data_IF_164911648170
#
_entry.id   IF_164911648170
#
_cell.length_a   1.000
_cell.length_b   1.000
_cell.length_c   1.000
_cell.angle_alpha   90.00
_cell.angle_beta   90.00
_cell.angle_gamma   90.00
#
_symmetry.space_group_name_H-M   'P 1'
#
loop_
_entity.id
_entity.type
_entity.pdbx_description
1 polymer ?
#
# COMPACT_ATOMS: atom_id res chain seq x y z
N UNK A 1 6.26 -39.13 -7.03
CA UNK A 1 6.29 -38.27 -7.52
C UNK A 1 5.28 -37.76 -7.30
N UNK A 2 4.62 -36.73 -7.15
CA UNK A 2 2.82 -36.24 -6.56
C UNK A 2 2.70 -35.18 -8.82
N UNK A 3 1.83 -35.64 -9.24
CA UNK A 3 1.88 -34.68 -10.32
C UNK A 3 1.75 -33.26 -10.08
N UNK A 4 1.94 -32.70 -10.70
CA UNK A 4 2.11 -30.60 -10.44
C UNK A 4 0.33 -30.78 -10.28
N UNK A 5 -0.16 -30.13 -8.89
CA UNK A 5 -1.02 -29.44 -9.06
C UNK A 5 -1.48 -28.55 -9.90
N UNK A 6 -2.47 -29.01 -10.65
CA UNK A 6 -2.94 -28.34 -11.77
C UNK A 6 -4.53 -27.36 -11.49
N UNK A 7 -4.45 -26.21 -11.73
CA UNK A 7 -5.32 -25.41 -10.86
C UNK A 7 -6.83 -25.57 -11.81
N UNK A 8 -7.97 -26.20 -10.74
CA UNK A 8 -9.03 -26.48 -11.15
C UNK A 8 -9.68 -25.10 -12.06
N UNK A 9 -10.30 -25.99 -12.54
CA UNK A 9 -11.13 -24.77 -14.31
C UNK A 9 -12.39 -24.29 -13.45
N UNK A 10 -12.66 -23.28 -13.82
CA UNK A 10 -14.20 -22.44 -12.94
C UNK A 10 -14.67 -22.16 -13.91
N UNK A 11 -16.00 -21.62 -14.27
CA UNK A 11 -16.79 -20.78 -14.86
C UNK A 11 -16.24 -19.25 -14.39
N UNK A 12 -15.47 -18.91 -14.04
CA UNK A 12 -14.97 -17.75 -13.82
C UNK A 12 -13.83 -17.22 -13.96
N UNK A 13 -13.34 -16.00 -14.38
CA UNK A 13 -11.73 -15.72 -14.96
C UNK A 13 -11.45 -15.23 -13.97
N UNK A 14 -10.24 -15.09 -13.73
CA UNK A 14 -9.37 -15.17 -12.35
C UNK A 14 -9.78 -13.78 -12.18
N UNK A 15 -10.00 -12.59 -12.92
CA UNK A 15 -10.62 -11.39 -13.06
C UNK A 15 -11.81 -11.33 -12.32
N UNK A 16 -12.72 -12.03 -12.61
CA UNK A 16 -14.11 -11.86 -11.88
C UNK A 16 -13.96 -12.27 -10.39
N UNK A 17 -12.83 -13.83 -10.47
CA UNK A 17 -12.80 -14.14 -9.17
C UNK A 17 -12.94 -13.31 -8.20
N UNK A 18 -11.90 -12.24 -8.13
CA UNK A 18 -10.60 -11.05 -7.61
C UNK A 18 -11.91 -9.93 -7.13
N UNK A 19 -13.01 -9.90 -8.01
CA UNK A 19 -13.55 -8.37 -8.20
C UNK A 19 -15.31 -8.99 -7.23
N UNK A 20 -15.20 -10.61 -7.37
CA UNK A 20 -16.52 -10.87 -6.10
C UNK A 20 -15.90 -11.05 -5.09
N UNK A 21 -14.42 -10.87 -4.63
CA UNK A 21 -13.95 -10.33 -3.08
C UNK A 21 -14.95 -9.41 -2.15
N UNK A 22 -15.39 -8.07 -3.62
CA UNK A 22 -15.89 -6.82 -3.12
C UNK A 22 -17.07 -7.22 -2.74
N UNK A 23 -18.05 -7.04 -1.35
CA UNK A 23 -19.28 -7.35 -1.48
C UNK A 23 -20.31 -6.06 -2.15
N UNK A 24 -21.25 -6.39 -2.91
CA UNK A 24 -22.45 -5.79 -3.33
C UNK A 24 -22.59 -4.18 -2.37
N UNK A 25 -22.74 -4.67 -1.40
CA UNK A 25 -23.06 -4.07 -0.45
C UNK A 25 -22.18 -3.10 -0.15
N UNK A 26 -20.98 -2.73 0.37
CA UNK A 26 -20.42 -2.01 0.31
C UNK A 26 -20.46 -1.18 -0.84
N UNK A 27 -20.37 -0.97 -2.21
CA UNK A 27 -20.25 -0.49 -3.19
C UNK A 27 -21.85 0.67 -3.06
N UNK A 28 -22.59 -0.22 -2.82
CA UNK A 28 -23.83 0.98 -2.78
C UNK A 28 -24.30 1.52 -1.58
N UNK A 29 -24.00 1.37 -0.39
CA UNK A 29 -23.75 2.17 0.49
C UNK A 29 -22.82 3.20 0.54
N UNK A 30 -21.64 2.82 -0.13
CA UNK A 30 -20.42 3.90 -0.46
C UNK A 30 -20.97 4.57 -1.40
N UNK A 31 -21.84 4.58 -2.33
CA UNK A 31 -22.45 5.05 -3.22
C UNK A 31 -23.29 6.50 -3.36
N UNK A 32 -24.40 5.56 -2.25
CA UNK A 32 -25.61 6.11 -1.48
C UNK A 32 -25.34 7.41 -0.65
N UNK A 33 -23.93 6.87 0.16
CA UNK A 33 -23.32 8.15 1.18
C UNK A 33 -23.11 9.83 0.77
N UNK A 34 -22.18 9.13 -0.66
CA UNK A 34 -22.06 10.14 -1.52
C UNK A 34 -22.55 10.86 -2.78
N UNK A 35 -23.77 10.27 -2.79
CA UNK A 35 -25.01 10.96 -3.11
C UNK A 35 -24.19 10.49 -4.82
N UNK A 36 -23.71 10.03 -5.72
CA UNK A 36 -23.32 9.29 -6.75
C UNK A 36 -24.52 8.51 -7.53
N UNK A 37 -25.41 9.41 -8.05
CA UNK A 37 -26.31 9.03 -9.23
C UNK A 37 -26.71 8.33 -10.27
N UNK A 38 -26.37 7.60 -11.07
CA UNK A 38 -26.29 7.28 -12.33
C UNK A 38 -27.12 6.23 -12.96
N UNK A 39 -27.86 6.24 -14.42
CA UNK A 39 -28.60 5.61 -14.77
C UNK A 39 -28.14 4.27 -15.45
N UNK A 40 -27.04 4.83 -16.54
CA UNK A 40 -26.38 4.00 -17.33
C UNK A 40 -24.71 3.72 -16.96
N UNK A 41 -23.77 4.66 -16.91
CA UNK A 41 -22.51 4.10 -16.08
C UNK A 41 -22.56 4.02 -14.37
N UNK A 42 -22.61 3.20 -14.14
CA UNK A 42 -23.22 2.89 -12.85
C UNK A 42 -21.89 3.50 -11.41
N UNK A 43 -22.01 3.12 -9.90
CA UNK A 43 -21.02 3.98 -9.49
C UNK A 43 -20.08 2.37 -9.56
N UNK A 44 -20.61 0.85 -9.42
CA UNK A 44 -19.71 -0.16 -9.77
C UNK A 44 -19.35 -0.11 -11.00
N UNK A 45 -19.75 0.11 -12.10
CA UNK A 45 -18.98 0.07 -13.54
C UNK A 45 -17.80 1.32 -13.62
N UNK A 46 -17.66 1.93 -12.86
CA UNK A 46 -16.88 3.05 -12.60
C UNK A 46 -15.81 2.48 -11.97
N UNK A 47 -16.23 2.00 -10.50
CA UNK A 47 -15.46 1.07 -9.98
C UNK A 47 -14.50 -0.14 -10.59
N UNK A 48 -15.06 -0.21 -11.15
CA UNK A 48 -14.70 -1.67 -11.84
C UNK A 48 -13.53 -1.83 -13.04
N UNK A 49 -14.24 -0.28 -14.34
CA UNK A 49 -12.60 0.06 -14.81
C UNK A 49 -11.65 0.79 -14.38
N UNK A 50 -11.62 1.31 -13.11
CA UNK A 50 -10.72 1.62 -12.65
C UNK A 50 -9.99 0.64 -11.53
N UNK A 51 -10.48 -0.42 -10.99
CA UNK A 51 -9.74 -1.62 -10.49
C UNK A 51 -9.11 -2.45 -11.94
N UNK A 52 -9.51 -2.56 -12.56
CA UNK A 52 -9.21 -3.42 -13.98
C UNK A 52 -7.89 -2.39 -14.34
N UNK A 53 -8.10 -1.31 -14.46
CA UNK A 53 -6.94 -0.17 -14.86
C UNK A 53 -5.73 -0.42 -13.79
N UNK A 54 -6.13 -0.51 -12.67
CA UNK A 54 -4.59 -0.47 -11.68
C UNK A 54 -4.33 -2.11 -11.54
N UNK A 55 -4.91 -3.08 -11.94
CA UNK A 55 -5.30 -4.46 -12.30
C UNK A 55 -3.90 -4.62 -13.37
N UNK A 56 -4.44 -4.34 -14.57
CA UNK A 56 -3.89 -4.44 -15.62
C UNK A 56 -2.75 -3.32 -15.82
N UNK A 57 -2.81 -2.54 -15.30
CA UNK A 57 -1.52 -1.12 -15.23
C UNK A 57 -1.69 -0.31 -17.01
N UNK A 58 -3.08 -0.17 -17.42
CA UNK A 58 -3.71 -0.02 -18.74
C UNK A 58 -3.51 1.60 -18.35
N UNK A 59 -2.66 1.98 -18.92
CA UNK A 59 -2.18 3.26 -18.98
C UNK A 59 -2.98 4.63 -19.34
N UNK A 60 -3.90 4.20 -20.18
CA UNK A 60 -4.82 5.08 -20.69
C UNK A 60 -6.36 5.14 -20.77
N UNK A 61 -7.64 6.20 -21.13
CA UNK A 61 -8.62 5.62 -20.69
C UNK A 61 -9.13 4.97 -21.95
N UNK A 62 -9.04 5.53 -22.97
CA UNK A 62 -9.15 4.55 -24.48
C UNK A 62 -8.21 2.99 -24.14
N UNK A 63 -7.19 2.38 -23.69
CA UNK A 63 -7.07 1.32 -23.44
C UNK A 63 -7.81 0.42 -22.83
N UNK A 64 -8.68 1.04 -21.68
CA UNK A 64 -9.51 0.55 -20.46
C UNK A 64 -11.24 0.08 -21.34
N UNK A 65 -11.42 1.52 -22.25
CA UNK A 65 -13.01 1.64 -22.65
C UNK A 65 -12.56 -0.18 -23.98
N UNK A 66 -11.66 -0.04 -24.77
CA UNK A 66 -10.99 -1.18 -25.66
C UNK A 66 -11.40 -2.33 -25.23
N UNK A 67 -10.22 -2.34 -23.73
CA UNK A 67 -10.39 -3.55 -23.22
C UNK A 67 -12.00 -4.02 -22.54
N UNK A 68 -12.69 -3.22 -22.16
CA UNK A 68 -13.85 -3.59 -21.51
C UNK A 68 -14.76 -4.27 -23.03
N UNK A 69 -14.39 -3.13 -24.32
CA UNK A 69 -15.16 -3.52 -25.56
C UNK A 69 -14.77 -5.10 -25.96
N UNK A 70 -13.81 -5.52 -25.83
CA UNK A 70 -12.97 -7.08 -26.04
C UNK A 70 -13.65 -7.62 -25.30
N UNK A 71 -14.19 -7.47 -24.62
CA UNK A 71 -14.22 -8.48 -23.03
C UNK A 71 -16.08 -8.29 -22.91
N UNK A 72 -16.90 -7.57 -23.62
CA UNK A 72 -18.03 -7.05 -23.21
C UNK A 72 -19.03 -8.18 -22.48
N UNK A 73 -18.78 -9.43 -23.07
CA UNK A 73 -20.07 -10.35 -22.34
C UNK A 73 -19.40 -10.73 -20.83
N UNK A 74 -18.19 -10.89 -20.78
CA UNK A 74 -17.65 -11.05 -19.60
C UNK A 74 -17.56 -9.75 -18.53
N UNK A 75 -17.58 -8.91 -19.01
CA UNK A 75 -17.75 -7.14 -17.94
C UNK A 75 -19.11 -7.30 -18.24
N UNK A 76 -20.20 -7.42 -18.82
CA UNK A 76 -21.55 -7.13 -18.45
C UNK A 76 -21.79 -8.86 -17.43
N UNK A 77 -21.39 -9.73 -17.15
CA UNK A 77 -21.62 -10.70 -16.22
C UNK A 77 -20.56 -10.70 -15.05
N UNK A 78 -20.19 -9.50 -15.03
CA UNK A 78 -19.88 -8.65 -13.59
C UNK A 78 -20.51 -7.87 -12.80
N UNK A 79 -22.03 -8.51 -12.19
CA UNK A 79 -22.93 -7.54 -11.80
C UNK A 79 -23.64 -6.69 -12.67
N UNK A 80 -23.71 -6.69 -13.78
CA UNK A 80 -24.68 -5.72 -15.20
C UNK A 80 -23.68 -5.23 -15.09
N UNK A 81 -22.00 -4.83 -15.26
CA UNK A 81 -21.39 -3.67 -15.90
C UNK A 81 -21.61 -3.15 -17.04
N UNK A 82 -21.45 -2.06 -17.11
CA UNK A 82 -21.76 -1.44 -18.27
C UNK A 82 -20.32 -1.56 -18.69
N UNK A 83 -19.66 -1.40 -20.22
CA UNK A 83 -18.22 -1.40 -20.41
C UNK A 83 -18.67 0.54 -20.52
N UNK A 84 -17.25 1.17 -20.33
CA UNK A 84 -17.00 2.43 -20.22
C UNK A 84 -16.83 2.95 -21.33
N UNK A 85 -17.64 3.91 -21.95
CA UNK A 85 -17.69 4.98 -23.16
C UNK A 85 -16.23 5.88 -22.42
N UNK A 86 -15.28 6.24 -23.41
CA UNK A 86 -14.38 6.92 -22.87
C UNK A 86 -14.63 8.81 -22.24
N UNK A 87 -15.87 9.30 -23.17
CA UNK A 87 -16.18 10.28 -22.57
C UNK A 87 -16.92 10.28 -20.94
N UNK A 88 -17.62 9.23 -21.15
CA UNK A 88 -18.30 9.42 -19.37
C UNK A 88 -17.62 8.68 -19.15
N UNK A 89 -16.89 7.47 -18.80
CA UNK A 89 -15.63 7.40 -17.84
C UNK A 89 -15.09 8.58 -17.65
N UNK A 90 -14.08 9.28 -18.33
CA UNK A 90 -13.20 10.93 -18.20
C UNK A 90 -14.38 12.04 -16.62
N UNK A 91 -15.28 11.64 -17.51
CA UNK A 91 -16.70 12.65 -16.83
C UNK A 91 -16.87 11.97 -15.64
N UNK A 92 -16.98 10.38 -15.18
CA UNK A 92 -16.88 10.48 -13.95
C UNK A 92 -15.70 10.37 -12.71
N UNK A 93 -14.24 10.46 -13.63
CA UNK A 93 -13.24 10.41 -13.15
C UNK A 93 -13.49 11.12 -12.55
N UNK A 94 -13.78 12.68 -13.23
CA UNK A 94 -13.73 14.27 -12.93
C UNK A 94 -14.96 14.98 -11.88
N UNK A 95 -15.89 14.55 -12.11
CA UNK A 95 -17.13 14.55 -11.50
C UNK A 95 -17.96 14.35 -9.90
N UNK A 96 -17.24 12.88 -10.20
CA UNK A 96 -17.74 12.00 -9.11
C UNK A 96 -17.22 11.91 -7.65
N UNK A 97 -17.54 12.27 -6.25
CA UNK A 97 -16.81 12.39 -5.19
C UNK A 97 -15.92 11.04 -5.02
N UNK A 98 -14.34 11.46 -5.14
CA UNK A 98 -13.60 10.08 -4.82
C UNK A 98 -13.77 9.72 -3.29
N UNK A 99 -14.14 10.31 -2.13
CA UNK A 99 -14.99 9.71 -1.24
C UNK A 99 -15.25 8.42 -0.89
N UNK A 100 -16.22 7.79 -2.12
CA UNK A 100 -16.48 6.82 -2.36
C UNK A 100 -15.83 6.02 -2.32
N UNK A 101 -14.84 5.76 -2.97
CA UNK A 101 -13.43 4.92 -3.40
C UNK A 101 -12.83 4.83 -1.86
N UNK A 102 -12.75 5.84 -1.51
CA UNK A 102 -12.39 5.71 -0.05
C UNK A 102 -13.13 4.50 1.10
N UNK A 103 -14.26 5.05 1.25
CA UNK A 103 -15.18 4.43 1.58
C UNK A 103 -15.25 2.95 1.43
N UNK A 104 -14.97 2.45 -0.13
CA UNK A 104 -14.81 1.05 -0.34
C UNK A 104 -13.74 0.56 0.13
N UNK A 105 -12.79 0.94 0.42
CA UNK A 105 -11.28 0.67 0.47
C UNK A 105 -11.83 0.45 2.23
N UNK A 106 -12.47 1.78 2.87
CA UNK A 106 -12.27 1.07 4.41
C UNK A 106 -13.10 0.04 4.93
N UNK A 107 -14.11 -0.07 4.24
CA UNK A 107 -15.29 -0.79 4.36
C UNK A 107 -14.96 -2.58 3.80
N UNK A 108 -14.10 -2.52 3.49
CA UNK A 108 -13.45 -3.88 2.39
C UNK A 108 -12.67 -4.11 3.13
N UNK A 109 -11.87 -2.81 3.93
CA UNK A 109 -10.55 -3.57 5.09
C UNK A 109 -10.87 -4.20 5.98
N UNK A 110 -12.40 -3.63 6.61
CA UNK A 110 -13.20 -4.17 7.78
C UNK A 110 -13.80 -5.51 7.72
N UNK A 111 -13.93 -5.35 6.59
CA UNK A 111 -15.16 -6.37 6.04
C UNK A 111 -13.68 -8.06 5.80
N UNK A 112 -12.47 -7.63 5.09
CA UNK A 112 -11.76 -8.80 4.85
C UNK A 112 -11.27 -9.04 6.58
N UNK A 113 -11.19 -8.23 7.71
CA UNK A 113 -10.56 -8.20 8.98
C UNK A 113 -11.62 -9.24 9.61
N UNK A 114 -12.78 -9.40 9.44
CA UNK A 114 -14.02 -9.98 9.98
C UNK A 114 -13.83 -11.51 9.44
N UNK A 115 -13.78 -11.33 7.95
CA UNK A 115 -13.97 -12.68 7.24
C UNK A 115 -12.60 -13.74 7.60
N UNK A 116 -11.37 -12.60 7.60
CA UNK A 116 -10.29 -13.53 7.90
C UNK A 116 -9.48 -12.82 8.96
N UNK A 117 -9.54 -13.08 10.32
CA UNK A 117 -9.15 -12.45 11.14
C UNK A 117 -7.42 -12.74 11.00
N UNK A 118 -6.98 -14.06 10.86
CA UNK A 118 -5.16 -13.52 10.58
C UNK A 118 -4.93 -12.87 9.82
N UNK A 119 -5.88 -12.56 8.44
CA UNK A 119 -5.05 -11.54 7.59
C UNK A 119 -4.64 -10.30 8.60
N UNK A 120 -5.27 -9.61 9.30
CA UNK A 120 -5.26 -8.66 9.84
C UNK A 120 -4.31 -8.85 11.00
N UNK A 121 -4.58 -9.89 11.52
CA UNK A 121 -3.39 -10.38 12.69
C UNK A 121 -1.72 -9.94 12.67
N UNK A 122 -1.31 -9.03 13.49
CA UNK A 122 0.03 -8.86 13.77
C UNK A 122 1.42 -10.21 13.98
N UNK A 123 1.64 -10.16 12.63
CA UNK A 123 2.77 -11.18 12.67
C UNK A 123 4.05 -10.62 12.72
N UNK A 124 4.59 -10.83 13.78
CA UNK A 124 6.35 -10.03 13.82
C UNK A 124 7.23 -11.04 13.31
N UNK A 125 8.00 -11.12 12.75
CA UNK A 125 9.48 -11.57 13.03
C UNK A 125 10.56 -10.95 13.11
N UNK A 126 11.61 -12.14 13.48
CA UNK A 126 13.07 -11.17 14.27
C UNK A 126 12.69 -10.96 15.47
N UNK A 127 13.57 -9.11 15.28
CA UNK A 127 13.21 -8.77 16.40
C UNK A 127 12.31 -7.84 16.91
N UNK A 128 11.31 -7.71 15.65
CA UNK A 128 9.75 -7.02 16.25
C UNK A 128 9.12 -8.16 16.67
N UNK A 129 9.18 -9.87 16.84
CA UNK A 129 8.43 -10.65 17.53
C UNK A 129 8.39 -10.33 18.78
N UNK A 130 9.47 -9.49 19.79
CA UNK A 130 9.74 -9.00 21.25
C UNK A 130 8.26 -8.05 21.85
N UNK A 131 7.96 -7.41 20.69
CA UNK A 131 6.42 -6.73 20.62
C UNK A 131 5.29 -7.35 20.43
N UNK A 132 4.99 -8.49 20.44
CA UNK A 132 3.77 -9.20 19.62
C UNK A 132 2.35 -8.65 20.66
N UNK A 133 2.52 -8.10 21.75
CA UNK A 133 1.25 -7.69 22.54
C UNK A 133 1.17 -6.27 21.66
N UNK A 134 2.15 -5.73 21.48
CA UNK A 134 1.84 -4.19 20.73
C UNK A 134 1.96 -3.79 19.68
N UNK A 135 0.39 -2.77 19.10
CA UNK A 135 1.11 -2.97 17.45
C UNK A 135 2.35 -1.52 17.34
N UNK A 136 2.73 -1.68 16.24
CA UNK A 136 3.88 -0.59 15.85
C UNK A 136 3.55 -0.21 14.79
N UNK A 137 3.19 1.12 14.45
CA UNK A 137 3.16 2.04 13.50
C UNK A 137 3.87 2.57 12.97
N UNK A 138 3.68 2.87 11.82
CA UNK A 138 5.03 3.79 11.11
C UNK A 138 4.15 4.65 10.32
N UNK A 139 4.36 6.07 10.70
CA UNK A 139 3.84 6.86 10.08
C UNK A 139 4.89 7.82 8.78
N UNK A 140 4.68 7.61 7.78
CA UNK A 140 5.19 8.15 6.28
C UNK A 140 4.59 9.01 5.60
N UNK A 141 4.82 9.43 4.66
CA UNK A 141 4.39 10.16 3.69
C UNK A 141 5.07 9.95 2.15
N UNK A 142 4.40 9.46 1.27
CA UNK A 142 5.18 9.67 -0.22
C UNK A 142 4.40 10.69 -0.96
N UNK A 143 5.44 11.14 -1.38
CA UNK A 143 4.97 12.23 -2.84
C UNK A 143 4.76 11.32 -4.03
N UNK A 144 3.49 11.44 -4.73
CA UNK A 144 3.16 10.88 -6.04
C UNK A 144 3.26 12.18 -7.13
N UNK A 145 4.14 12.35 -7.98
CA UNK A 145 4.51 12.74 -9.02
C UNK A 145 3.36 13.26 -10.30
N UNK A 146 3.03 14.09 -10.29
CA UNK A 146 1.91 14.63 -11.12
C UNK A 146 2.23 14.88 -12.49
N UNK A 147 1.92 15.22 -13.84
CA UNK A 147 2.10 15.81 -15.17
C UNK A 147 1.53 17.24 -14.62
N UNK A 148 2.50 18.45 -15.23
CA UNK A 148 1.91 19.83 -15.33
C UNK A 148 0.57 20.09 -15.54
N UNK A 149 -0.11 19.11 -16.09
CA UNK A 149 -1.64 19.37 -16.42
C UNK A 149 -2.66 19.36 -14.76
N UNK A 150 -1.72 19.05 -13.86
CA UNK A 150 -2.29 19.06 -12.50
C UNK A 150 -1.82 20.27 -11.80
N UNK A 151 -1.54 21.16 -12.29
CA UNK A 151 -0.72 22.23 -11.42
C UNK A 151 -1.53 22.81 -10.82
N UNK A 152 -3.01 23.09 -11.42
CA UNK A 152 -4.40 24.23 -11.01
C UNK A 152 -4.53 23.65 -9.22
N UNK A 153 -4.36 22.33 -9.43
CA UNK A 153 -4.74 22.09 -8.00
C UNK A 153 -3.43 21.45 -7.02
N UNK A 154 -2.47 21.10 -7.72
CA UNK A 154 -1.44 20.05 -7.00
C UNK A 154 -0.11 20.75 -7.24
N UNK A 155 -0.07 21.92 -6.68
CA UNK A 155 1.14 22.76 -6.74
C UNK A 155 2.24 21.92 -5.66
N UNK A 156 3.32 22.12 -6.26
CA UNK A 156 4.80 21.37 -5.63
C UNK A 156 5.47 22.09 -5.74
N UNK A 157 6.67 22.76 -5.91
CA UNK A 157 7.69 23.02 -6.15
C UNK A 157 7.22 24.38 -7.36
N UNK A 158 8.61 25.06 -8.00
CA UNK A 158 8.53 25.64 -8.93
C UNK A 158 8.37 24.73 -10.48
N UNK A 159 6.85 24.98 -10.67
CA UNK A 159 6.83 24.25 -12.11
C UNK A 159 6.33 22.73 -11.73
N UNK A 160 6.31 22.14 -10.84
CA UNK A 160 5.96 20.49 -10.92
C UNK A 160 4.66 20.45 -10.03
N UNK A 161 3.93 19.52 -10.47
CA UNK A 161 2.95 19.21 -9.42
C UNK A 161 2.79 17.61 -8.98
N UNK A 162 2.31 17.87 -7.62
CA UNK A 162 2.55 16.33 -7.17
C UNK A 162 1.46 16.33 -6.12
N UNK A 163 0.80 14.80 -5.57
CA UNK A 163 0.15 14.92 -4.64
C UNK A 163 0.77 13.83 -3.55
N UNK A 164 0.56 14.29 -2.39
CA UNK A 164 1.30 13.45 -1.16
C UNK A 164 0.16 12.62 -0.53
N UNK A 165 0.26 11.17 -0.42
CA UNK A 165 -0.15 9.97 0.46
C UNK A 165 0.34 9.46 1.82
N UNK A 166 -0.45 10.55 2.69
CA UNK A 166 0.38 10.23 4.08
C UNK A 166 -0.52 9.08 4.71
N UNK A 167 0.26 8.22 5.31
CA UNK A 167 -0.10 6.88 5.56
C UNK A 167 0.67 6.42 7.14
N UNK A 168 -0.36 5.93 7.50
CA UNK A 168 0.05 5.24 9.02
C UNK A 168 -0.16 3.70 8.81
N UNK A 169 0.77 2.88 8.56
CA UNK A 169 1.46 1.58 8.09
C UNK A 169 1.00 0.67 9.65
N UNK A 170 0.48 -0.17 9.76
CA UNK A 170 0.92 -1.03 10.80
C UNK A 170 1.53 -2.03 10.66
N UNK A 171 2.68 -2.30 11.12
CA UNK A 171 3.98 -2.88 10.47
C UNK A 171 4.12 -4.38 10.74
N UNK A 172 2.89 -5.09 11.76
CA UNK A 172 2.73 -5.85 11.88
C UNK A 172 2.04 -7.12 10.47
N UNK A 173 1.03 -6.17 10.43
CA UNK A 173 0.17 -7.16 8.95
C UNK A 173 0.39 -6.21 7.68
N UNK A 174 1.15 -5.04 7.75
CA UNK A 174 1.39 -4.45 6.87
C UNK A 174 0.21 -3.69 6.19
N UNK A 175 -0.67 -3.37 6.87
CA UNK A 175 -1.83 -2.56 6.35
C UNK A 175 -2.18 -1.30 6.56
N UNK A 176 -2.77 -0.69 6.05
CA UNK A 176 -3.02 0.90 6.72
C UNK A 176 -3.75 0.57 7.79
N UNK A 177 -3.42 1.73 9.00
CA UNK A 177 -5.02 2.30 9.56
C UNK A 177 -4.81 3.45 9.77
N UNK A 178 -4.45 4.14 8.32
CA UNK A 178 -5.05 5.44 8.16
C UNK A 178 -4.30 5.87 7.26
N UNK A 179 -4.97 6.82 5.92
CA UNK A 179 -4.35 7.15 4.76
C UNK A 179 -5.78 8.45 4.16
N UNK A 180 -4.76 9.05 3.93
CA UNK A 180 -5.14 10.64 3.10
C UNK A 180 -4.13 10.80 1.85
N UNK A 181 -5.06 11.54 0.81
CA UNK A 181 -4.22 12.02 -0.34
C UNK A 181 -4.86 13.18 -0.94
N UNK A 182 -3.66 14.16 -0.53
CA UNK A 182 -4.06 15.87 -0.49
C UNK A 182 -2.92 16.36 -1.50
N UNK A 183 -2.82 17.93 -1.75
CA UNK A 183 -1.71 18.19 -2.12
C UNK A 183 -0.33 18.23 -1.84
N UNK A 184 0.41 18.29 -2.60
CA UNK A 184 1.91 17.85 -1.79
C UNK A 184 2.76 19.04 -1.07
N UNK A 185 2.12 20.45 -1.09
CA UNK A 185 2.34 22.09 -0.09
C UNK A 185 2.14 21.45 0.94
N UNK A 186 1.18 20.49 1.59
CA UNK A 186 1.18 20.64 3.11
C UNK A 186 2.09 19.91 3.64
N UNK A 187 2.51 20.48 4.86
CA UNK A 187 3.73 19.52 5.87
C UNK A 187 3.15 18.58 6.52
N UNK A 188 3.77 17.36 6.59
CA UNK A 188 3.51 16.06 7.11
C UNK A 188 3.07 16.21 8.36
N UNK A 189 3.76 17.10 9.40
CA UNK A 189 3.16 17.21 10.38
C UNK A 189 1.92 17.71 10.92
N UNK A 190 1.33 18.18 10.13
CA UNK A 190 0.23 18.50 10.04
C UNK A 190 -1.17 17.93 10.38
N UNK A 191 -0.49 16.62 9.96
CA UNK A 191 -2.03 15.31 9.55
C UNK A 191 -1.49 14.51 10.41
N UNK A 192 -0.52 14.39 11.25
CA UNK A 192 0.55 14.01 11.95
C UNK A 192 -0.70 13.31 13.35
N UNK A 193 -1.79 14.27 13.92
CA UNK A 193 -2.52 14.16 14.94
C UNK A 193 -3.69 13.33 14.41
N UNK A 194 -4.16 13.81 13.34
CA UNK A 194 -5.22 12.35 12.56
C UNK A 194 -4.70 11.56 12.01
N UNK A 195 -3.45 10.89 11.70
CA UNK A 195 -2.90 9.99 11.03
C UNK A 195 -2.68 8.97 12.30
N UNK A 196 -2.58 9.37 13.83
CA UNK A 196 -2.34 8.78 14.91
C UNK A 196 -3.66 8.67 15.88
N UNK A 197 -4.55 9.57 15.95
CA UNK A 197 -5.82 9.12 16.33
C UNK A 197 -6.25 7.72 17.04
N UNK A 198 -6.14 6.93 16.15
CA UNK A 198 -6.30 5.37 16.48
C UNK A 198 -5.66 4.60 17.45
N UNK A 199 -4.18 5.17 17.52
CA UNK A 199 -3.39 4.82 18.04
C UNK A 199 -4.17 4.27 19.94
N UNK A 200 -3.90 2.98 20.36
CA UNK A 200 -4.20 2.84 21.68
C UNK A 200 -2.64 3.27 22.48
N UNK A 201 -3.27 3.23 23.79
CA UNK A 201 -1.77 3.46 25.23
C UNK A 201 -1.44 1.82 25.22
N UNK A 202 -0.19 1.99 25.07
CA UNK A 202 0.69 0.75 24.74
C UNK A 202 1.11 0.57 23.58
N UNK A 203 0.78 1.27 22.38
CA UNK A 203 1.13 1.20 20.77
C UNK A 203 2.58 1.89 20.80
N UNK A 204 3.43 1.64 19.95
CA UNK A 204 4.44 2.53 19.16
C UNK A 204 4.32 2.91 18.07
N UNK A 205 4.77 4.74 17.68
CA UNK A 205 4.97 4.91 16.74
C UNK A 205 6.37 5.20 16.35
N UNK A 206 6.96 4.54 15.50
CA UNK A 206 8.17 4.96 14.55
C UNK A 206 7.83 5.97 13.05
N UNK A 207 8.58 7.71 13.27
CA UNK A 207 7.96 8.40 12.32
C UNK A 207 9.58 9.12 12.18
N UNK A 208 9.46 9.69 10.85
CA UNK A 208 10.91 10.03 10.16
C UNK A 208 11.16 11.73 10.84
N UNK A 209 12.32 12.04 10.93
CA UNK A 209 12.16 13.71 11.39
C UNK A 209 11.27 15.14 11.09
N UNK A 210 10.55 14.38 10.06
CA UNK A 210 9.22 15.64 9.81
C UNK A 210 8.26 15.52 10.64
N UNK A 211 8.06 14.49 11.18
CA UNK A 211 7.18 14.51 12.53
C UNK A 211 7.65 15.30 14.05
N UNK A 212 8.84 15.85 13.68
CA UNK A 212 9.23 15.97 15.17
C UNK A 212 8.89 17.03 15.69
N UNK A 213 7.62 17.09 16.23
CA UNK A 213 6.55 18.61 16.74
C UNK A 213 6.64 18.58 18.25
N UNK A 214 7.20 18.90 18.82
CA UNK A 214 6.81 19.01 20.68
C UNK A 214 5.48 18.41 21.01
N UNK A 215 5.02 19.44 20.64
CA UNK A 215 3.33 19.20 20.89
C UNK A 215 2.75 17.83 20.88
N UNK A 216 2.95 17.36 19.34
CA UNK A 216 2.48 16.09 18.82
C UNK A 216 2.81 15.35 19.89
N UNK A 217 4.22 15.29 20.02
CA UNK A 217 5.07 14.14 20.68
C UNK A 217 4.22 13.93 22.17
N UNK A 218 4.37 14.86 22.89
CA UNK A 218 3.45 15.11 24.15
C UNK A 218 1.97 14.73 24.04
N UNK A 219 1.32 14.65 23.30
CA UNK A 219 0.22 14.43 22.88
C UNK A 219 0.08 13.09 22.87
N UNK A 220 0.83 12.58 22.24
CA UNK A 220 1.26 10.64 22.48
C UNK A 220 1.63 10.24 23.43
N UNK A 221 2.86 10.82 24.24
CA UNK A 221 2.99 10.56 25.87
C UNK A 221 1.87 10.84 26.54
N UNK A 222 0.76 11.36 26.43
CA UNK A 222 -0.24 11.74 27.28
C UNK A 222 -1.23 10.63 27.12
N UNK A 223 -1.41 10.40 26.12
CA UNK A 223 -2.05 9.05 25.44
C UNK A 223 -1.33 7.47 25.86
N UNK A 224 -0.23 7.69 26.43
CA UNK A 224 0.25 6.33 26.87
C UNK A 224 1.22 5.73 25.69
N UNK A 225 0.91 6.43 24.41
CA UNK A 225 1.86 6.01 23.45
C UNK A 225 3.45 6.03 23.23
N UNK A 226 3.91 4.66 23.15
CA UNK A 226 5.47 5.21 23.18
C UNK A 226 5.98 5.19 21.40
N UNK A 227 7.04 6.31 21.41
CA UNK A 227 7.36 6.77 20.30
C UNK A 227 8.66 6.90 20.20
N UNK A 228 9.37 6.57 18.66
CA UNK A 228 11.26 6.53 18.26
C UNK A 228 11.07 7.21 17.02
N UNK A 229 11.20 8.44 17.17
CA UNK A 229 11.02 9.56 16.13
C UNK A 229 12.69 9.85 16.06
N UNK A 230 12.88 10.06 14.34
CA UNK A 230 14.36 10.67 14.07
C UNK A 230 14.07 12.09 14.47
N UNK A 231 15.65 12.61 15.31
CA UNK A 231 15.57 13.72 15.36
C UNK A 231 16.50 14.44 14.37
N UNK A 232 15.98 16.03 14.50
CA UNK A 232 16.65 17.11 13.98
C UNK A 232 17.71 17.75 14.21
N UNK A 233 18.98 16.96 13.40
CA UNK A 233 20.00 17.82 14.42
C UNK A 233 20.29 19.65 14.55
N UNK A 234 18.92 20.70 13.99
CA UNK A 234 19.17 21.88 13.84
C UNK A 234 17.75 22.17 15.27
N UNK A 235 17.37 21.32 16.03
CA UNK A 235 16.77 21.32 17.27
C UNK A 235 17.74 21.74 18.62
N UNK A 236 18.25 22.56 19.60
CA UNK A 236 19.06 22.09 20.61
C UNK A 236 18.51 21.56 21.60
N UNK A 237 19.21 20.44 21.93
CA UNK A 237 18.69 19.52 23.48
C UNK A 237 19.93 19.80 24.14
N UNK A 238 19.22 19.66 25.56
CA UNK A 238 20.41 20.01 26.82
C UNK A 238 20.29 18.57 27.41
N UNK A 239 21.67 18.39 27.36
CA UNK A 239 21.85 16.54 28.04
C UNK A 239 21.73 16.88 30.02
N UNK A 240 20.74 16.22 30.16
CA UNK A 240 20.75 16.07 31.93
C UNK A 240 21.93 15.26 32.19
N UNK A 241 21.49 13.97 31.68
CA UNK A 241 22.61 12.63 31.99
C UNK A 241 22.84 12.54 30.99
N UNK A 242 24.13 11.62 31.01
CA UNK A 242 24.50 10.43 30.41
C UNK A 242 23.76 8.56 30.61
N UNK A 243 23.30 7.63 30.05
CA UNK A 243 23.24 6.42 30.15
C UNK A 243 24.19 5.60 29.91
N UNK A 244 24.41 4.64 30.69
CA UNK A 244 25.30 3.45 30.58
C UNK A 244 25.11 3.05 28.79
N UNK A 245 26.00 3.06 27.83
CA UNK A 245 26.14 2.19 26.44
C UNK A 245 26.46 0.84 26.42
N UNK A 246 26.00 -0.33 26.27
CA UNK A 246 26.54 -1.49 26.09
C UNK A 246 27.91 -1.73 24.84
N UNK A 247 28.62 -2.10 25.90
CA UNK A 247 30.17 -2.36 25.09
C UNK A 247 29.94 -3.25 23.94
N UNK A 248 30.47 -2.92 22.83
CA UNK A 248 30.43 -3.86 21.63
C UNK A 248 30.78 -5.00 21.90
N UNK A 249 29.92 -6.04 21.85
CA UNK A 249 30.96 -7.64 22.41
C UNK A 249 31.75 -7.81 21.00
N UNK A 250 33.36 -8.03 22.08
CA UNK A 250 34.62 -7.97 21.33
C UNK A 250 34.17 -9.41 20.28
N UNK A 251 34.74 -9.82 19.01
CA UNK A 251 34.31 -10.36 18.05
C UNK A 251 33.23 -10.77 17.23
N UNK A 252 31.70 -10.23 17.42
CA UNK A 252 31.04 -9.56 16.42
C UNK A 252 31.03 -8.83 15.80
N UNK A 253 31.61 -7.79 15.19
CA UNK A 253 32.00 -6.78 14.64
C UNK A 253 31.39 -7.26 12.73
N UNK A 254 31.37 -8.28 12.60
CA UNK A 254 31.28 -7.92 10.95
C UNK A 254 29.51 -7.91 10.26
N UNK A 255 28.58 -8.22 11.66
CA UNK A 255 26.96 -8.71 10.88
C UNK A 255 26.10 -7.42 12.35
N UNK A 256 26.61 -6.48 12.87
CA UNK A 256 25.83 -5.99 13.55
C UNK A 256 25.21 -4.87 12.99
N UNK A 257 23.91 -4.75 12.47
CA UNK A 257 23.09 -3.68 11.88
C UNK A 257 22.47 -2.56 12.26
N UNK A 258 23.40 -2.19 13.70
CA UNK A 258 23.30 -1.63 14.74
C UNK A 258 24.18 -1.19 15.50
N UNK A 259 24.90 0.13 15.61
CA UNK A 259 25.73 0.16 16.79
C UNK A 259 25.44 1.12 17.55
N UNK A 260 25.07 1.39 18.94
CA UNK A 260 24.81 2.89 19.37
C UNK A 260 26.05 3.37 19.87
N UNK A 261 26.06 4.48 19.78
CA UNK A 261 27.35 5.76 20.23
C UNK A 261 26.45 6.21 21.72
N UNK A 262 25.87 6.77 21.95
CA UNK A 262 25.38 7.74 22.74
C UNK A 262 24.07 7.13 23.15
N UNK A 263 23.65 7.58 24.66
CA UNK A 263 22.35 6.95 25.54
C UNK A 263 22.38 8.14 26.36
N UNK A 264 21.27 9.25 26.14
CA UNK A 264 21.16 10.82 26.96
C UNK A 264 20.25 10.89 27.10
N UNK A 265 19.74 11.12 28.63
CA UNK A 265 18.18 11.99 28.85
C UNK A 265 18.58 13.49 28.73
N UNK A 266 17.67 14.05 27.93
CA UNK A 266 17.50 15.16 27.51
C UNK A 266 16.49 16.45 27.85
N UNK A 267 16.41 17.49 27.73
CA UNK A 267 15.63 18.49 27.71
C UNK A 267 15.75 19.21 26.42
N UNK A 268 14.32 19.61 25.94
CA UNK A 268 14.41 20.93 25.09
C UNK A 268 15.34 22.30 25.73
N UNK A 269 16.43 22.32 24.49
CA UNK A 269 16.76 23.94 25.22
C UNK A 269 16.39 25.07 24.73
N UNK A 270 15.53 24.84 24.18
CA UNK A 270 14.81 26.10 23.47
C UNK A 270 13.31 27.12 24.49
N UNK A 271 13.01 27.79 25.02
CA UNK A 271 12.02 28.68 26.02
C UNK A 271 10.37 28.14 25.30
N UNK A 272 10.69 28.28 23.91
CA UNK A 272 9.20 27.98 23.16
C UNK A 272 8.79 26.48 23.14
N UNK A 273 10.19 25.63 22.80
CA UNK A 273 10.02 24.35 22.45
C UNK A 273 10.05 23.52 24.26
N UNK A 274 10.52 23.86 25.34
CA UNK A 274 10.34 23.51 26.88
C UNK A 274 8.72 23.77 27.16
N UNK A 275 8.25 24.72 26.61
CA UNK A 275 6.65 24.74 27.07
C UNK A 275 5.80 24.09 26.58
N UNK A 276 6.36 23.85 25.01
CA UNK A 276 5.82 22.81 24.11
C UNK A 276 5.49 21.70 24.96
N UNK A 277 6.26 20.98 25.17
CA UNK A 277 6.84 19.80 25.66
C UNK A 277 6.76 19.91 27.37
N UNK A 278 6.00 19.74 28.15
CA UNK A 278 5.72 19.62 29.50
C UNK A 278 4.71 18.73 30.20
N UNK A 279 5.00 17.51 29.40
CA UNK A 279 4.40 15.80 30.03
C UNK A 279 6.05 15.64 30.21
N UNK A 280 5.44 14.31 31.31
CA UNK A 280 6.34 13.81 31.91
C UNK A 280 7.54 14.37 32.82
N UNK A 281 7.03 15.43 33.43
CA UNK A 281 8.35 16.36 33.67
C UNK A 281 9.09 16.74 32.87
N UNK A 282 8.90 17.09 31.44
CA UNK A 282 9.99 17.49 30.16
C UNK A 282 10.87 16.80 29.85
N UNK A 283 11.21 15.36 30.27
CA UNK A 283 12.54 14.85 29.81
C UNK A 283 11.91 13.83 29.13
N UNK A 284 13.10 13.96 28.02
CA UNK A 284 13.23 13.09 26.65
C UNK A 284 14.13 12.05 26.49
N UNK A 285 14.40 10.73 26.62
CA UNK A 285 15.68 10.26 25.99
C UNK A 285 15.96 10.26 24.42
N UNK A 286 16.95 10.49 24.28
CA UNK A 286 18.00 10.80 22.87
C UNK A 286 19.03 9.67 22.62
N UNK A 287 18.48 8.38 22.33
CA UNK A 287 19.94 7.31 21.63
C UNK A 287 20.08 8.17 20.20
N UNK A 288 21.56 7.92 19.98
CA UNK A 288 22.60 7.98 18.99
C UNK A 288 23.06 6.90 18.55
N UNK A 289 22.69 6.21 17.41
CA UNK A 289 23.56 5.25 17.05
C UNK A 289 23.62 5.08 15.47
N UNK A 290 24.33 4.60 14.79
CA UNK A 290 24.95 4.02 13.39
C UNK A 290 23.97 2.63 13.19
N UNK A 291 22.92 2.95 12.27
CA UNK A 291 22.25 2.28 11.67
C UNK A 291 22.83 1.63 9.89
N UNK A 292 22.42 0.31 9.69
CA UNK A 292 22.69 0.42 8.49
C UNK A 292 21.45 0.40 7.19
N UNK A 293 21.39 1.39 6.82
CA UNK A 293 20.98 1.61 5.61
C UNK A 293 21.34 1.59 3.99
N UNK A 294 20.20 0.90 2.94
CA UNK A 294 21.62 0.70 1.92
C UNK A 294 22.62 0.45 1.72
N UNK A 295 23.17 -0.72 2.48
CA UNK A 295 24.33 -1.25 3.05
C UNK A 295 25.62 -0.04 3.15
N UNK A 296 25.16 0.86 3.74
CA UNK A 296 25.88 1.64 4.52
C UNK A 296 25.59 2.18 6.40
N UNK A 297 26.50 2.70 6.75
CA UNK A 297 26.11 2.52 8.27
C UNK A 297 26.21 4.24 8.42
N UNK A 298 24.82 4.74 8.72
CA UNK A 298 24.49 6.15 8.27
C UNK A 298 24.48 6.35 10.16
N UNK A 299 25.11 7.67 11.25
CA UNK A 299 24.62 8.24 12.77
C UNK A 299 23.32 8.91 12.00
N UNK A 300 22.47 8.37 13.11
CA UNK A 300 21.31 8.88 13.26
C UNK A 300 20.74 8.70 14.63
N UNK A 301 20.32 10.06 15.09
CA UNK A 301 19.70 10.53 16.73
C UNK A 301 18.21 9.61 16.72
N UNK A 302 17.74 9.49 17.41
CA UNK A 302 16.21 9.28 17.55
C UNK A 302 15.79 9.75 18.81
N UNK A 303 14.77 10.48 19.03
CA UNK A 303 14.01 11.07 20.34
C UNK A 303 13.27 9.89 20.54
N UNK A 304 12.60 9.71 22.32
CA UNK A 304 11.36 8.76 22.69
C UNK A 304 11.06 9.03 24.12
N UNK A 305 9.85 8.86 24.36
CA UNK A 305 9.50 8.67 25.82
C UNK A 305 9.59 7.31 26.19
N UNK A 306 10.29 6.50 25.82
CA UNK A 306 10.73 5.32 26.41
C UNK A 306 12.13 5.25 27.25
N UNK A 307 11.97 4.89 28.38
CA UNK A 307 12.84 5.15 29.31
C UNK A 307 13.50 3.36 29.75
N UNK A 308 12.56 2.57 29.64
CA UNK A 308 13.14 1.15 30.01
C UNK A 308 13.97 0.19 29.00
N UNK A 309 13.39 0.42 27.49
CA UNK A 309 14.22 -0.06 26.38
C UNK A 309 15.34 -0.23 26.31
N UNK A 310 16.10 -0.88 25.93
CA UNK A 310 17.95 -0.69 25.45
C UNK A 310 17.81 0.11 24.14
N UNK A 311 18.83 1.01 24.54
CA UNK A 311 19.60 1.79 23.23
C UNK A 311 19.23 1.57 22.18
N UNK A 312 20.45 0.01 21.90
CA UNK A 312 19.98 -0.62 20.88
C UNK A 312 18.63 -1.32 20.24
N UNK A 313 17.36 -1.28 21.30
CA UNK A 313 16.12 -1.57 21.05
C UNK A 313 15.15 -0.69 20.39
N UNK A 314 15.69 1.08 21.01
CA UNK A 314 15.25 2.03 20.22
C UNK A 314 15.66 2.37 19.08
N UNK A 315 17.54 2.01 18.67
CA UNK A 315 17.70 1.89 17.40
C UNK A 315 16.93 1.06 16.17
N UNK A 316 16.88 -0.50 16.51
CA UNK A 316 16.54 -1.70 16.02
C UNK A 316 14.57 -1.21 15.57
N UNK A 317 13.93 -0.53 16.28
CA UNK A 317 12.61 -0.02 15.73
C UNK A 317 12.50 1.08 15.05
N UNK A 318 13.42 1.94 15.00
CA UNK A 318 13.09 2.69 14.20
C UNK A 318 13.87 2.65 12.75
N UNK A 319 14.74 1.29 12.87
CA UNK A 319 15.25 0.40 11.55
C UNK A 319 14.02 -0.10 11.05
N UNK A 320 13.02 -0.43 11.95
CA UNK A 320 11.81 -1.08 11.14
C UNK A 320 10.73 -0.26 10.67
N UNK A 321 10.81 1.21 10.52
CA UNK A 321 9.86 1.98 10.33
C UNK A 321 10.77 1.91 8.62
N UNK A 322 11.15 1.56 7.99
CA UNK A 322 11.48 1.19 6.75
C UNK A 322 10.71 0.34 5.69
N UNK A 323 9.87 -0.27 6.46
CA UNK A 323 8.50 -1.36 6.42
C UNK A 323 7.49 -0.43 5.43
N UNK A 324 7.42 0.76 5.97
CA UNK A 324 6.39 1.52 5.27
C UNK A 324 7.04 2.54 3.26
N UNK A 325 8.24 2.32 3.71
CA UNK A 325 9.15 2.97 2.64
C UNK A 325 9.27 1.95 1.07
N UNK A 326 9.30 0.22 2.00
CA UNK A 326 8.88 -0.85 1.49
C UNK A 326 7.71 -1.01 0.69
N UNK A 327 6.30 -0.65 1.44
CA UNK A 327 5.20 -0.64 1.24
C UNK A 327 4.90 0.18 0.08
N UNK A 328 5.78 1.40 0.49
CA UNK A 328 5.31 2.43 -0.73
C UNK A 328 5.78 1.95 -2.42
N UNK A 329 7.15 1.35 -2.47
CA UNK A 329 7.24 0.58 -3.29
C UNK A 329 6.85 -0.09 -3.96
N UNK A 330 6.24 -1.26 -3.12
CA UNK A 330 5.42 -2.20 -3.43
C UNK A 330 4.45 -1.33 -4.66
N UNK A 331 3.67 -0.39 -3.55
CA UNK A 331 2.10 0.31 -4.06
C UNK A 331 2.37 0.65 -5.56
N UNK A 332 3.61 1.68 -5.47
CA UNK A 332 4.18 2.43 -6.74
C UNK A 332 4.56 1.46 -8.06
N UNK A 333 5.51 0.39 -7.64
CA UNK A 333 5.48 -0.85 -8.64
C UNK A 333 4.35 -1.92 -9.11
N UNK A 334 3.34 -2.40 -7.85
CA UNK A 334 2.24 -2.92 -8.51
C UNK A 334 0.96 -2.52 -8.86
N UNK A 335 0.71 -1.43 -8.57
CA UNK A 335 -0.18 -0.61 -9.07
C UNK A 335 0.10 0.92 -10.10
N UNK A 336 -1.11 1.01 -10.80
CA UNK A 336 -0.71 2.11 -11.70
C UNK A 336 -1.06 3.96 -11.26
N UNK A 337 -0.13 4.18 -9.73
CA UNK A 337 -0.34 5.60 -9.19
C UNK A 337 0.84 6.51 -9.89
N UNK A 338 1.54 6.61 -11.24
CA UNK A 338 2.12 7.55 -11.59
C UNK A 338 1.81 8.18 -12.93
N UNK A 339 1.33 7.04 -13.92
CA UNK A 339 0.33 7.28 -14.95
C UNK A 339 -0.55 7.54 -14.85
N UNK A 340 -1.58 8.76 -14.77
CA UNK A 340 -3.25 9.20 -14.20
C UNK A 340 -3.80 9.07 -15.47
N UNK A 341 -5.04 8.65 -15.42
CA UNK A 341 -5.83 8.67 -16.62
C UNK A 341 -6.46 9.42 -16.38
N UNK A 342 -6.20 10.79 -15.79
CA UNK A 342 -7.59 12.08 -15.29
C UNK A 342 -6.16 12.93 -14.38
N UNK A 343 -6.37 14.41 -14.87
CA UNK A 343 -5.62 15.61 -14.25
C UNK A 343 -5.90 15.93 -13.46
N UNK A 344 -7.88 15.79 -12.79
CA UNK A 344 -7.98 16.57 -11.74
C UNK A 344 -7.99 15.77 -10.36
N UNK A 345 -8.41 16.64 -9.24
CA UNK A 345 -8.58 16.05 -8.04
C UNK A 345 -8.70 14.58 -7.91
N UNK A 346 -10.16 14.86 -8.04
CA UNK A 346 -11.18 13.71 -7.77
C UNK A 346 -10.28 12.45 -8.57
N UNK A 347 -10.20 12.41 -9.89
CA UNK A 347 -9.28 11.91 -11.03
C UNK A 347 -8.32 10.91 -10.05
N UNK A 348 -7.27 12.14 -9.97
CA UNK A 348 -6.36 10.76 -9.07
C UNK A 348 -6.45 11.02 -7.57
N UNK A 349 -7.42 11.11 -6.97
CA UNK A 349 -7.85 10.95 -5.81
C UNK A 349 -8.64 9.22 -6.29
N UNK A 350 -9.45 8.95 -7.19
CA UNK A 350 -10.59 7.91 -7.60
C UNK A 350 -9.21 7.15 -7.59
N UNK A 351 -8.15 7.25 -8.61
CA UNK A 351 -6.93 5.99 -8.69
C UNK A 351 -6.09 6.35 -8.05
N UNK A 352 -5.58 6.71 -6.65
CA UNK A 352 -4.83 6.20 -5.69
C UNK A 352 -5.83 5.37 -4.67
N UNK A 353 -6.96 5.79 -4.79
CA UNK A 353 -7.81 5.21 -3.94
C UNK A 353 -8.37 3.22 -4.30
N UNK A 354 -8.40 3.62 -5.78
CA UNK A 354 -8.66 2.47 -5.81
C UNK A 354 -7.11 1.54 -5.74
N UNK A 355 -5.91 1.85 -6.21
CA UNK A 355 -4.96 1.40 -6.14
C UNK A 355 -4.73 0.71 -5.27
N UNK A 356 -5.37 1.78 -3.88
CA UNK A 356 -4.53 0.82 -2.49
C UNK A 356 -6.07 -0.13 -2.54
N UNK A 357 -6.92 -0.28 -2.94
CA UNK A 357 -8.11 -1.29 -2.77
C UNK A 357 -7.57 -2.44 -3.14
N UNK A 358 -6.55 -2.35 -4.57
CA UNK A 358 -6.22 -3.65 -5.51
C UNK A 358 -4.85 -3.94 -4.86
N UNK A 359 -4.18 -2.93 -4.37
CA UNK A 359 -3.25 -3.49 -3.46
C UNK A 359 -3.64 -4.60 -2.35
N UNK A 360 -4.68 -3.78 -1.83
CA UNK A 360 -4.93 -4.77 -0.64
C UNK A 360 -5.55 -6.13 -0.74
N UNK A 361 -6.60 -6.54 -2.02
CA UNK A 361 -7.19 -7.49 -2.42
C UNK A 361 -5.75 -7.94 -2.68
N UNK A 362 -5.05 -7.92 -3.59
CA UNK A 362 -3.56 -8.81 -3.94
C UNK A 362 -3.31 -9.25 -2.20
N UNK A 363 -3.20 -8.22 -1.38
CA UNK A 363 -2.15 -9.03 0.02
C UNK A 363 -3.13 -10.11 0.43
N UNK A 364 -4.56 -10.12 0.31
CA UNK A 364 -5.43 -11.11 0.89
C UNK A 364 -5.31 -12.03 0.04
N UNK A 365 -5.02 -12.14 -1.06
CA UNK A 365 -5.03 -13.12 -1.93
C UNK A 365 -3.38 -14.01 -1.75
N UNK A 366 -2.30 -13.29 -1.45
CA UNK A 366 -1.30 -13.56 -1.13
C UNK A 366 -1.38 -14.41 0.24
N UNK A 367 -1.90 -14.10 1.42
CA UNK A 367 -2.68 -14.50 2.57
C UNK A 367 -3.00 -15.52 2.63
N UNK A 368 -4.15 -15.96 1.36
CA UNK A 368 -5.04 -16.96 1.43
C UNK A 368 -4.09 -18.24 0.73
N UNK A 369 -3.85 -17.82 -0.16
CA UNK A 369 -2.41 -18.59 -1.30
C UNK A 369 -1.22 -18.94 -0.77
N UNK A 370 -1.09 -18.94 0.63
CA UNK A 370 0.50 -18.49 0.98
C UNK A 370 1.56 -18.34 0.66
N UNK A 371 1.58 -17.28 -0.45
CA UNK A 371 2.62 -17.22 -1.55
C UNK A 371 4.16 -16.34 -1.03
N UNK A 372 4.98 -17.16 -1.42
CA UNK A 372 6.21 -17.20 -0.82
C UNK A 372 7.33 -16.38 -1.54
N UNK A 373 6.61 -15.73 -2.93
CA UNK A 373 7.50 -14.74 -3.52
C UNK A 373 7.22 -13.28 -2.95
N UNK A 374 8.28 -13.03 -4.10
CA UNK A 374 7.74 -11.39 -4.01
C UNK A 374 6.76 -10.91 -4.40
N UNK A 375 6.06 -9.63 -3.57
CA UNK A 375 4.28 -9.06 -3.86
C UNK A 375 4.46 -8.96 -5.38
N UNK A 376 5.61 -8.19 -6.02
CA UNK A 376 5.83 -7.96 -7.08
C UNK A 376 5.81 -8.99 -8.60
N UNK A 377 5.77 -10.80 -8.17
CA UNK A 377 5.24 -11.37 -8.90
C UNK A 377 4.26 -11.64 -8.36
N UNK A 378 3.18 -12.14 -7.29
CA UNK A 378 2.49 -12.04 -7.17
C UNK A 378 1.71 -11.35 -8.06
N UNK A 379 1.61 -10.08 -8.41
CA UNK A 379 1.23 -8.98 -8.94
C UNK A 379 0.85 -9.24 -10.53
N UNK A 380 2.16 -9.72 -10.76
CA UNK A 380 2.80 -10.32 -12.19
C UNK A 380 2.12 -11.38 -12.61
N UNK A 381 1.76 -12.69 -11.64
CA UNK A 381 0.81 -13.69 -12.40
C UNK A 381 -0.33 -13.59 -12.55
N UNK A 382 -1.22 -12.69 -11.15
CA UNK A 382 -2.35 -12.57 -11.05
C UNK A 382 -2.94 -11.69 -13.09
N UNK A 383 -1.61 -10.61 -12.93
CA UNK A 383 -2.24 -9.98 -14.49
C UNK A 383 -2.24 -10.59 -15.79
N UNK A 384 -1.02 -11.45 -15.66
CA UNK A 384 -0.86 -12.03 -16.60
C UNK A 384 -1.86 -12.95 -17.16
N UNK A 385 -2.56 -13.61 -15.97
CA UNK A 385 -3.53 -15.04 -15.49
C UNK A 385 -5.26 -14.13 -15.60
N UNK A 386 -5.46 -13.31 -16.03
CA UNK A 386 -6.70 -12.24 -15.55
C UNK A 386 -7.71 -13.20 -15.93
N UNK A 387 -7.60 -13.52 -17.49
CA UNK A 387 -8.81 -13.94 -18.11
C UNK A 387 -8.82 -15.47 -17.88
N UNK A 388 -8.09 -16.05 -17.60
CA UNK A 388 -8.00 -17.46 -17.20
C UNK A 388 -9.27 -17.90 -16.69
N UNK A 389 -9.69 -18.82 -17.22
CA UNK A 389 -10.71 -19.51 -16.30
C UNK A 389 -10.47 -21.27 -15.35
N UNK A 390 -9.13 -20.38 -14.02
CA UNK A 390 -8.90 -21.27 -13.35
C UNK A 390 -9.18 -20.62 -11.94
N UNK A 391 -8.85 -21.58 -10.94
CA UNK A 391 -9.17 -20.84 -9.24
C UNK A 391 -8.18 -20.47 -9.04
N UNK A 392 -7.88 -19.12 -8.71
CA UNK A 392 -7.34 -18.12 -8.27
C UNK A 392 -6.01 -18.59 -7.50
N UNK A 393 -6.74 -18.83 -6.34
CA UNK A 393 -5.97 -19.73 -5.15
C UNK A 393 -4.99 -20.53 -5.57
N UNK A 394 -5.87 -21.44 -5.77
CA UNK A 394 -4.86 -22.97 -6.74
C UNK A 394 -3.93 -22.84 -7.81
N UNK A 395 -4.42 -21.76 -8.61
CA UNK A 395 -3.25 -21.13 -8.98
C UNK A 395 -1.89 -20.70 -8.67
N UNK A 396 -2.29 -19.95 -7.45
CA UNK A 396 -1.10 -18.97 -7.02
C UNK A 396 -0.60 -20.31 -5.89
N UNK A 397 -1.25 -20.94 -5.56
CA UNK A 397 -0.90 -22.13 -4.71
C UNK A 397 0.16 -22.86 -5.53
N UNK A 398 0.19 -23.41 -6.74
CA UNK A 398 0.83 -24.17 -7.59
C UNK A 398 2.26 -23.62 -8.20
N UNK A 399 2.56 -22.16 -8.27
CA UNK A 399 3.81 -21.63 -7.98
C UNK A 399 4.12 -21.80 -6.90
N UNK A 400 3.86 -21.80 -5.68
CA UNK A 400 4.53 -22.03 -4.18
C UNK A 400 5.25 -23.23 -3.91
N UNK A 401 4.27 -24.19 -4.57
CA UNK A 401 4.76 -25.74 -4.03
C UNK A 401 6.10 -26.28 -4.65
N UNK A 402 6.25 -25.72 -5.78
CA UNK A 402 7.81 -25.93 -6.40
C UNK A 402 8.67 -24.77 -5.70
N UNK A 403 9.56 -25.09 -4.99
CA UNK A 403 10.95 -23.87 -4.74
C UNK A 403 12.05 -24.21 -5.58
N UNK A 404 11.69 -24.71 -7.12
CA UNK A 404 12.54 -24.41 -8.03
C UNK A 404 12.17 -23.74 -9.32
N UNK A 405 12.95 -22.93 -9.39
CA UNK A 405 12.17 -21.76 -10.89
C UNK A 405 11.89 -22.97 -12.27
N UNK A 406 12.11 -24.06 -12.04
CA UNK A 406 11.51 -24.96 -13.34
C UNK A 406 10.49 -25.03 -13.60
N UNK A 407 9.65 -25.70 -12.75
CA UNK A 407 8.46 -25.80 -12.77
C UNK A 407 7.60 -24.81 -13.28
N UNK A 408 7.79 -24.74 -14.29
CA UNK A 408 7.23 -23.36 -15.36
C UNK A 408 5.26 -23.73 -15.63
N UNK A 409 4.18 -23.08 -15.45
CA UNK A 409 2.78 -23.71 -15.63
C UNK A 409 2.96 -24.51 -17.06
N UNK A 410 2.76 -25.60 -17.00
CA UNK A 410 2.57 -26.46 -18.15
C UNK A 410 1.04 -25.54 -18.60
N UNK A 411 0.90 -25.03 -19.22
CA UNK A 411 -0.55 -24.55 -19.88
C UNK A 411 -0.35 -25.76 -20.58
N UNK A 412 -1.43 -26.66 -20.14
CA UNK A 412 -1.83 -27.61 -20.64
C UNK A 412 -2.90 -27.01 -21.88
N UNK A 413 -2.05 -27.35 -23.39
CA UNK A 413 -2.84 -27.10 -24.17
C UNK A 413 -4.74 -26.83 -23.88
N UNK A 414 -5.50 -25.94 -23.72
CA UNK A 414 -6.74 -25.81 -23.75
C UNK A 414 -7.43 -26.37 -25.29
N UNK A 415 -7.28 -27.52 -25.57
CA UNK A 415 -7.87 -27.88 -27.00
C UNK A 415 -8.52 -26.74 -27.49
N UNK A 416 -7.87 -26.12 -28.65
CA UNK A 416 -8.97 -25.06 -29.41
C UNK A 416 -10.41 -24.98 -29.92
N UNK A 417 -11.02 -23.86 -28.92
CA UNK A 417 -12.59 -24.31 -29.04
C UNK A 417 -12.77 -24.47 -30.48
N UNK A 418 -13.84 -25.42 -30.76
CA UNK A 418 -14.09 -26.06 -32.23
C UNK A 418 -14.57 -24.87 -32.85
N UNK A 419 -15.01 -23.40 -32.16
CA UNK A 419 -15.68 -22.30 -33.15
C UNK A 419 -14.73 -21.34 -33.73
N UNK A 420 -13.48 -21.57 -33.19
CA UNK A 420 -12.35 -20.64 -33.90
C UNK A 420 -11.74 -21.49 -35.50
N UNK A 421 -11.88 -22.90 -35.29
CA UNK A 421 -11.70 -23.37 -36.79
C UNK A 421 -13.25 -23.14 -38.07
N UNK A 422 -13.99 -22.45 -38.00
CA UNK A 422 -15.56 -21.80 -38.61
C UNK A 422 -15.12 -20.31 -38.71
N UNK A 423 -14.03 -19.74 -38.27
CA UNK A 423 -13.53 -18.21 -38.92
C UNK A 423 -12.64 -17.90 -39.58
N UNK A 424 -11.33 -18.61 -40.06
CA UNK A 424 -10.59 -18.93 -41.10
C UNK A 424 -10.96 -19.42 -42.21
N UNK A 425 -11.66 -18.00 -43.48
CA UNK A 425 -12.08 -18.12 -44.63
C UNK A 425 -10.53 -18.18 -45.24
N UNK A 426 -9.73 -19.58 -45.59
CA UNK A 426 -8.90 -19.19 -46.52
C UNK A 426 -8.44 -20.34 -47.14
N UNK A 427 -9.44 -21.45 -47.90
CA UNK A 427 -9.36 -21.83 -48.80
C UNK A 427 -9.66 -20.81 -50.31
N UNK A 428 -9.12 -20.31 -50.63
CA UNK A 428 -8.97 -19.69 -52.30
C UNK A 428 -8.66 -20.93 -53.29
N UNK A 429 -9.22 -21.53 -53.66
CA UNK A 429 -9.14 -22.64 -54.26
C UNK A 429 -8.66 -22.09 -55.33
N UNK A 430 -7.62 -22.89 -56.52
CA UNK A 430 -7.08 -22.36 -57.41
C UNK A 430 -7.87 -21.72 -58.53
N UNK A 431 -7.69 -20.36 -58.81
CA UNK A 431 -8.58 -20.01 -59.99
C UNK A 431 -8.09 -21.22 -61.46
N UNK A 432 -9.68 -21.32 -61.97
CA UNK A 432 -9.08 -22.28 -62.90
C UNK A 432 -9.00 -21.03 -64.34
N UNK A 433 -7.78 -21.30 -65.29
CA UNK A 433 -7.47 -20.84 -66.28
C UNK A 433 -8.76 -21.11 -67.24
N UNK A 434 -9.71 -19.94 -67.52
CA UNK A 434 -10.44 -20.47 -68.62
C UNK A 434 -10.63 -19.01 -69.96
N UNK A 435 -10.51 -18.86 -70.62
CA UNK A 435 -10.51 -17.97 -72.27
C UNK A 435 -9.90 -16.98 -72.29
#
# INVERSE_FOLDING_TARGET
MFPPQVATKTVYTNWKQIVKLIPPQIVLEAATETKILSRTFTPWSHLLALIYQQLTRTESLNGVCDAAAAFECEWGRMRGAQVPHRNTFSNANRRRDPKMAELVFWRMFDYLKRLCPEFASCKYRGFLSRFKERAIHALDSSTIQLTLNCFDWARHRRRKAAAKLHMNLDLGNRLPSFAIVEEASHHDSVRAEAATANLKCGDILVADRAYTDFKFLCSLAMRGVFYVVRWKRNIKLEVVSARPTEKPEAGKRSEAKVRVLRDEIVNPAMPGTAKSYSCDGGVLRCVTAEVEYDGKMLEMSFLTNNMEWSARTIAELYRARWGVETFFKELKQTCQIRDFIGYNENAVKWQVWTGLLVHMLLRYLRHVSKWKHSFSRLAGVVRACAWLRRNVVELLESFGANGTARGGIRVVEVARPLYLQAFLPFDAGPMGQHG
#
